data_IF_166130392904
#
_entry.id   IF_166130392904
#
_cell.length_a   1.000
_cell.length_b   1.000
_cell.length_c   1.000
_cell.angle_alpha   90.00
_cell.angle_beta   90.00
_cell.angle_gamma   90.00
#
_symmetry.space_group_name_H-M   'P 1'
#
loop_
_entity.id
_entity.type
_entity.pdbx_description
1 polymer ?
#
# COMPACT_ATOMS: atom_id res chain seq x y z
N UNK A 1 -46.38 -11.38 21.46
CA UNK A 1 -45.74 -10.70 20.47
C UNK A 1 -44.35 -10.31 20.49
N UNK A 2 -43.66 -10.37 19.46
CA UNK A 2 -42.37 -9.97 19.43
C UNK A 2 -42.17 -8.83 19.21
N UNK A 3 -40.79 -8.10 19.98
CA UNK A 3 -41.28 -5.99 19.12
C UNK A 3 -39.92 -6.79 18.67
N UNK A 4 -40.35 -5.49 17.42
CA UNK A 4 -39.39 -5.13 16.31
C UNK A 4 -38.59 -5.00 16.73
N UNK A 5 -37.16 -5.38 15.82
CA UNK A 5 -35.96 -4.95 16.15
C UNK A 5 -35.62 -3.30 15.70
N UNK A 6 -34.57 -3.23 16.27
CA UNK A 6 -34.88 -1.38 15.83
C UNK A 6 -34.12 -1.15 14.20
N UNK A 7 -33.63 -2.23 13.31
CA UNK A 7 -33.34 -1.77 12.07
C UNK A 7 -34.98 -2.11 11.24
N UNK A 8 -35.87 -2.71 11.85
CA UNK A 8 -37.64 -2.94 11.57
C UNK A 8 -37.97 -1.48 11.82
N UNK A 9 -37.62 -0.67 12.91
CA UNK A 9 -38.52 0.36 13.09
C UNK A 9 -37.97 1.37 12.41
N UNK A 10 -36.74 1.62 12.12
CA UNK A 10 -36.06 2.32 11.41
C UNK A 10 -36.72 2.41 9.65
N UNK A 11 -36.96 1.21 9.24
CA UNK A 11 -37.75 1.04 7.86
C UNK A 11 -38.74 1.16 8.16
N UNK A 12 -39.65 1.52 8.93
CA UNK A 12 -40.77 1.37 9.12
C UNK A 12 -41.12 2.94 8.93
N UNK A 13 -40.45 3.57 9.95
CA UNK A 13 -40.71 4.98 9.64
C UNK A 13 -39.97 5.94 8.47
N UNK A 14 -38.51 5.32 7.57
CA UNK A 14 -38.42 5.36 6.51
C UNK A 14 -39.66 5.29 5.32
N UNK A 15 -40.17 4.33 5.49
CA UNK A 15 -41.62 4.28 4.81
C UNK A 15 -42.72 4.88 4.80
N UNK A 16 -42.60 5.75 6.10
CA UNK A 16 -43.54 6.07 6.17
C UNK A 16 -42.99 7.86 6.05
N UNK A 17 -42.22 8.45 6.21
CA UNK A 17 -41.49 9.60 5.56
C UNK A 17 -41.75 9.70 3.72
N UNK A 18 -41.55 8.25 3.03
CA UNK A 18 -41.43 8.37 1.47
C UNK A 18 -42.85 8.99 1.21
N UNK A 19 -43.63 7.86 1.99
CA UNK A 19 -44.64 8.11 1.58
C UNK A 19 -45.73 9.67 1.99
N UNK A 20 -45.44 10.30 2.96
CA UNK A 20 -45.70 11.83 3.40
C UNK A 20 -45.03 12.73 2.34
N UNK A 21 -43.95 12.59 1.52
CA UNK A 21 -43.00 13.26 1.11
C UNK A 21 -43.47 13.28 -0.27
N UNK A 22 -43.64 12.00 -0.75
CA UNK A 22 -44.43 11.18 -2.27
C UNK A 22 -46.14 12.53 -2.27
N UNK A 23 -46.83 12.13 -1.48
CA UNK A 23 -48.31 12.90 -1.27
C UNK A 23 -47.71 14.36 -1.14
N UNK A 24 -47.25 14.89 -0.32
CA UNK A 24 -46.97 16.46 -0.36
C UNK A 24 -46.60 17.40 -1.70
N UNK A 25 -45.60 16.25 -1.82
CA UNK A 25 -44.76 16.73 -3.94
C UNK A 25 -46.24 16.56 -4.69
N UNK A 26 -46.77 15.43 -4.51
CA UNK A 26 -47.73 14.92 -5.59
C UNK A 26 -49.05 16.73 -5.66
N UNK A 27 -49.23 17.03 -4.31
CA UNK A 27 -50.19 17.94 -4.08
C UNK A 27 -50.01 19.10 -4.21
N UNK A 28 -48.43 19.70 -3.97
CA UNK A 28 -47.45 20.97 -4.72
C UNK A 28 -47.66 20.96 -6.43
N UNK A 29 -47.50 20.01 -6.95
CA UNK A 29 -46.91 20.04 -8.37
C UNK A 29 -48.47 20.04 -9.45
N UNK A 30 -49.63 19.13 -8.39
CA UNK A 30 -51.40 19.59 -8.96
C UNK A 30 -51.53 20.62 -9.17
N UNK A 31 -51.16 21.84 -7.60
CA UNK A 31 -52.15 22.48 -7.12
C UNK A 31 -51.72 24.01 -7.13
N UNK A 32 -50.06 24.03 -7.33
CA UNK A 32 -49.30 25.20 -7.34
C UNK A 32 -49.32 25.57 -8.93
N UNK A 33 -49.39 26.92 -8.87
CA UNK A 33 -49.46 27.73 -10.31
C UNK A 33 -48.59 27.64 -10.72
N UNK A 34 -47.01 27.81 -10.23
CA UNK A 34 -46.15 27.92 -10.84
C UNK A 34 -45.56 27.32 -12.18
N UNK A 35 -46.24 25.69 -11.40
CA UNK A 35 -45.31 24.67 -12.72
C UNK A 35 -46.75 24.91 -13.99
N UNK A 36 -47.47 25.21 -13.82
CA UNK A 36 -48.41 25.46 -15.30
C UNK A 36 -48.12 25.54 -16.57
N UNK A 37 -47.59 26.87 -16.22
CA UNK A 37 -47.03 27.07 -17.52
C UNK A 37 -45.85 26.41 -17.78
N UNK A 38 -45.49 25.27 -17.34
CA UNK A 38 -44.35 24.11 -17.11
C UNK A 38 -45.00 23.21 -18.07
N UNK A 39 -45.94 23.01 -17.64
CA UNK A 39 -46.67 21.40 -18.04
C UNK A 39 -47.76 22.07 -19.33
N UNK A 40 -48.26 22.94 -19.30
CA UNK A 40 -49.12 23.10 -20.80
C UNK A 40 -48.22 22.53 -22.30
N UNK A 41 -47.01 22.37 -21.99
CA UNK A 41 -46.26 22.38 -23.43
C UNK A 41 -46.62 21.26 -23.40
N UNK A 42 -46.59 19.92 -22.47
CA UNK A 42 -46.64 18.62 -22.44
C UNK A 42 -48.45 17.83 -22.55
N UNK A 43 -47.91 16.64 -22.99
CA UNK A 43 -49.77 16.10 -22.59
C UNK A 43 -49.85 15.53 -21.57
N UNK A 44 -51.02 15.95 -21.26
CA UNK A 44 -51.69 15.34 -19.67
C UNK A 44 -51.08 13.92 -19.06
N UNK A 45 -51.31 12.81 -20.04
CA UNK A 45 -50.73 11.71 -19.40
C UNK A 45 -49.86 11.44 -19.07
N UNK A 46 -48.11 12.21 -20.02
CA UNK A 46 -46.97 12.63 -19.88
C UNK A 46 -46.78 13.42 -18.44
N UNK A 47 -47.33 13.98 -18.09
CA UNK A 47 -47.57 15.09 -17.25
C UNK A 47 -48.07 14.02 -15.65
N UNK A 48 -48.74 13.38 -15.96
CA UNK A 48 -49.40 12.71 -14.74
C UNK A 48 -48.43 11.53 -14.04
N UNK A 49 -47.73 10.91 -15.35
CA UNK A 49 -46.61 10.05 -14.82
C UNK A 49 -45.39 10.84 -14.20
N UNK A 50 -44.86 12.19 -14.81
CA UNK A 50 -43.89 12.86 -14.40
C UNK A 50 -44.00 13.29 -12.99
N UNK A 51 -45.05 13.72 -12.68
CA UNK A 51 -45.36 13.87 -11.31
C UNK A 51 -45.52 12.95 -10.19
N UNK A 52 -45.68 11.68 -10.94
CA UNK A 52 -45.24 10.21 -9.78
C UNK A 52 -43.70 9.93 -9.94
N UNK A 53 -43.35 10.11 -10.81
CA UNK A 53 -41.83 9.47 -11.14
C UNK A 53 -41.02 10.32 -10.06
N UNK A 54 -41.21 11.97 -10.20
CA UNK A 54 -40.34 13.20 -9.82
C UNK A 54 -40.66 13.05 -8.06
N UNK A 55 -42.08 12.78 -7.76
CA UNK A 55 -42.21 12.59 -6.43
C UNK A 55 -41.81 11.61 -5.55
N UNK A 56 -41.59 10.19 -6.57
CA UNK A 56 -40.87 9.35 -5.75
C UNK A 56 -39.14 9.27 -5.77
N UNK A 57 -38.90 10.05 -6.91
CA UNK A 57 -37.14 10.31 -6.79
C UNK A 57 -37.09 11.54 -5.64
N UNK A 58 -37.61 12.61 -5.36
CA UNK A 58 -37.57 13.39 -4.55
C UNK A 58 -37.56 12.95 -3.19
N UNK A 59 -38.45 11.89 -2.88
CA UNK A 59 -38.56 10.98 -1.62
C UNK A 59 -36.91 9.90 -1.43
N UNK A 60 -36.78 9.40 -2.61
CA UNK A 60 -35.50 9.29 -3.14
C UNK A 60 -34.18 10.06 -1.84
N UNK A 61 -34.10 11.15 -2.82
CA UNK A 61 -33.39 12.27 -2.67
C UNK A 61 -33.45 12.76 -1.14
N UNK A 62 -34.33 13.16 -0.85
CA UNK A 62 -34.55 13.41 1.08
C UNK A 62 -34.37 12.34 1.74
N UNK A 63 -34.50 11.32 1.66
CA UNK A 63 -34.34 9.96 2.31
C UNK A 63 -32.93 9.53 2.29
N UNK A 64 -32.51 9.22 1.21
CA UNK A 64 -30.77 9.15 0.74
C UNK A 64 -29.74 9.97 0.65
N UNK A 65 -30.01 10.63 0.22
CA UNK A 65 -29.27 11.45 -0.52
C UNK A 65 -27.85 12.45 0.53
N UNK A 66 -27.83 12.22 1.95
CA UNK A 66 -26.99 12.39 2.36
C UNK A 66 -26.28 11.40 2.41
N UNK A 67 -26.92 9.78 1.89
CA UNK A 67 -25.97 8.71 2.40
C UNK A 67 -25.10 8.45 1.04
N UNK A 68 -25.55 9.11 0.02
CA UNK A 68 -25.22 8.91 -1.38
C UNK A 68 -23.84 10.21 -1.66
N UNK A 69 -24.17 11.25 -0.80
CA UNK A 69 -23.18 12.34 -0.63
C UNK A 69 -22.30 11.91 0.42
N UNK A 70 -22.17 11.45 0.54
CA UNK A 70 -21.10 10.68 1.79
C UNK A 70 -20.39 9.39 0.90
N UNK A 71 -21.08 8.62 0.33
CA UNK A 71 -20.79 7.46 -0.82
C UNK A 71 -19.77 8.66 -1.68
N UNK A 72 -20.13 9.45 -1.96
CA UNK A 72 -19.17 10.17 -3.29
C UNK A 72 -18.06 10.70 -2.67
N UNK A 73 -18.39 10.88 -1.51
CA UNK A 73 -17.22 12.09 -0.61
C UNK A 73 -16.11 10.91 -0.20
N UNK A 74 -16.62 9.69 0.08
CA UNK A 74 -15.54 8.52 0.37
C UNK A 74 -14.66 8.34 -0.63
N UNK A 75 -15.28 8.36 -2.01
CA UNK A 75 -14.62 8.14 -2.89
C UNK A 75 -13.66 8.59 -3.48
N UNK A 76 -13.96 10.42 -2.94
CA UNK A 76 -12.37 11.52 -3.77
C UNK A 76 -11.69 11.14 -2.49
N UNK A 77 -12.24 10.95 -1.37
CA UNK A 77 -11.11 11.00 0.15
C UNK A 77 -10.45 9.43 0.04
N UNK A 78 -10.24 8.10 -1.00
CA UNK A 78 -9.74 7.42 -1.21
C UNK A 78 -8.46 7.76 -1.92
N UNK A 79 -8.31 8.71 -2.89
CA UNK A 79 -7.13 8.86 -3.65
C UNK A 79 -6.49 10.06 -2.61
N UNK A 80 -6.91 10.61 -2.02
CA UNK A 80 -6.07 11.57 -1.01
C UNK A 80 -5.60 10.56 -0.14
N UNK A 81 -5.85 9.88 0.33
CA UNK A 81 -5.93 8.59 1.41
C UNK A 81 -4.28 8.19 0.67
N UNK A 82 -4.49 7.54 -0.40
CA UNK A 82 -3.22 6.83 -1.31
C UNK A 82 -2.11 8.31 -1.92
N UNK A 83 -2.63 9.19 -1.99
CA UNK A 83 -1.94 10.51 -2.32
C UNK A 83 -1.13 10.39 -0.76
N UNK A 84 -1.20 10.24 0.46
CA UNK A 84 -0.45 10.35 1.28
C UNK A 84 0.18 9.50 1.86
N UNK A 85 -0.59 8.11 1.50
CA UNK A 85 0.35 6.79 1.47
C UNK A 85 1.98 7.07 0.91
N UNK A 86 1.43 7.73 -0.25
CA UNK A 86 2.52 7.69 -1.52
C UNK A 86 3.63 8.96 -1.07
N UNK A 87 3.37 9.49 -0.26
CA UNK A 87 4.59 10.88 -0.08
C UNK A 87 5.57 10.12 1.03
N UNK A 88 5.11 9.18 1.81
CA UNK A 88 5.96 8.21 2.79
C UNK A 88 6.92 7.43 1.43
N UNK A 89 6.81 7.34 0.47
CA UNK A 89 7.97 6.62 -0.46
C UNK A 89 9.20 7.37 -0.71
N UNK A 90 8.92 8.60 -0.24
CA UNK A 90 10.43 9.45 -0.68
C UNK A 90 10.84 9.71 0.84
N UNK A 91 10.37 9.30 1.77
CA UNK A 91 10.49 9.21 2.87
C UNK A 91 11.35 7.75 3.15
N UNK A 92 11.13 6.55 2.91
CA UNK A 92 11.54 5.24 2.58
C UNK A 92 12.80 5.49 1.75
N UNK A 93 13.14 5.81 0.81
CA UNK A 93 13.99 6.01 -0.25
C UNK A 93 15.05 6.91 0.84
N UNK A 94 14.76 7.68 0.91
CA UNK A 94 15.80 8.85 1.68
C UNK A 94 16.58 8.00 2.71
N UNK A 95 15.28 7.20 3.67
CA UNK A 95 15.95 6.19 4.86
C UNK A 95 17.11 5.29 4.08
N UNK A 96 16.29 4.03 3.11
CA UNK A 96 17.79 3.23 2.15
C UNK A 96 18.55 3.97 1.70
N UNK A 97 18.58 5.02 1.30
CA UNK A 97 20.18 5.97 0.73
C UNK A 97 20.83 6.01 2.09
N UNK A 98 20.29 5.99 3.01
CA UNK A 98 21.26 6.27 4.81
C UNK A 98 21.68 5.22 5.03
N UNK A 99 20.90 4.08 4.77
CA UNK A 99 21.09 2.52 5.32
C UNK A 99 22.46 2.19 3.96
N UNK A 100 22.51 2.57 3.18
CA UNK A 100 23.69 2.00 2.17
C UNK A 100 24.89 2.43 2.96
N UNK A 101 25.14 4.33 2.87
CA UNK A 101 25.63 4.62 3.48
C UNK A 101 26.15 4.60 4.99
N UNK A 102 25.69 3.69 5.94
CA UNK A 102 25.89 3.29 6.98
C UNK A 102 26.40 2.11 6.94
N UNK A 103 25.88 1.36 6.20
CA UNK A 103 26.92 -0.09 6.32
C UNK A 103 27.86 -0.05 5.32
N UNK A 104 28.15 0.58 4.60
CA UNK A 104 29.12 1.11 4.26
C UNK A 104 30.26 1.75 4.87
N UNK A 105 29.90 2.21 5.40
CA UNK A 105 31.14 2.96 7.00
C UNK A 105 31.07 4.54 6.59
N UNK A 106 30.13 5.09 6.00
CA UNK A 106 30.27 6.43 5.00
C UNK A 106 30.20 7.58 5.76
N UNK A 107 29.37 6.92 6.60
CA UNK A 107 28.67 7.48 7.98
C UNK A 107 27.93 7.00 9.43
N UNK A 108 27.93 7.90 9.95
CA UNK A 108 27.73 7.78 11.66
C UNK A 108 26.19 8.42 11.74
N UNK A 109 25.54 8.14 11.55
CA UNK A 109 24.05 8.46 12.62
C UNK A 109 23.32 8.16 13.88
N UNK A 110 22.94 9.08 14.52
CA UNK A 110 22.77 8.81 16.10
C UNK A 110 21.97 8.12 16.00
N UNK A 111 21.78 7.48 17.34
CA UNK A 111 20.72 6.21 17.73
C UNK A 111 20.51 5.23 16.48
N UNK A 112 21.31 5.40 15.63
CA UNK A 112 21.32 3.48 14.80
C UNK A 112 22.97 3.28 14.83
N UNK A 113 22.41 2.36 15.90
CA UNK A 113 23.43 0.96 15.84
C UNK A 113 24.04 -0.28 15.31
N UNK A 114 22.87 -0.78 14.61
CA UNK A 114 22.36 -2.06 13.88
C UNK A 114 21.34 -2.09 12.61
N UNK A 115 21.95 -3.01 11.44
CA UNK A 115 20.97 -3.03 10.69
C UNK A 115 19.08 -2.84 10.73
N UNK A 116 18.91 -3.48 11.85
CA UNK A 116 17.94 -3.95 12.73
C UNK A 116 17.03 -2.24 13.16
N UNK A 117 17.53 -0.75 13.15
CA UNK A 117 17.14 0.15 13.38
C UNK A 117 16.63 0.37 12.42
N UNK A 118 16.78 0.20 10.86
CA UNK A 118 16.58 0.97 9.77
C UNK A 118 15.24 0.14 9.73
N UNK A 119 15.02 -0.94 9.99
CA UNK A 119 13.34 -1.72 9.71
C UNK A 119 12.60 -1.50 10.88
N UNK A 120 13.24 -0.85 12.14
CA UNK A 120 12.26 -0.26 13.12
C UNK A 120 11.54 1.02 12.27
N UNK A 121 13.03 1.63 11.95
CA UNK A 121 12.49 3.17 11.18
C UNK A 121 11.92 3.07 10.25
N UNK A 122 11.83 2.32 9.57
CA UNK A 122 11.26 1.86 8.24
C UNK A 122 9.42 2.15 8.36
N UNK A 123 8.99 1.23 9.51
CA UNK A 123 7.36 1.08 10.38
C UNK A 123 7.05 2.45 11.07
N UNK A 124 8.05 3.09 11.28
CA UNK A 124 7.78 4.46 12.14
C UNK A 124 8.28 5.61 11.18
N UNK A 125 8.20 5.61 9.67
CA UNK A 125 8.75 6.65 8.65
C UNK A 125 8.42 8.33 9.01
N UNK A 126 7.35 8.23 9.76
CA UNK A 126 7.30 9.26 9.78
C UNK A 126 7.13 10.07 10.98
N UNK A 127 8.19 9.62 11.85
CA UNK A 127 9.12 10.00 13.12
C UNK A 127 10.55 9.92 12.73
N UNK A 128 11.00 9.98 11.76
CA UNK A 128 12.16 9.42 11.35
C UNK A 128 12.58 10.61 12.03
N UNK A 129 13.98 10.96 12.66
CA UNK A 129 14.20 11.94 13.12
C UNK A 129 15.37 12.99 12.23
N UNK A 130 16.22 11.80 11.40
CA UNK A 130 17.20 12.35 10.51
C UNK A 130 17.34 11.91 9.72
N UNK A 131 15.84 11.52 8.72
CA UNK A 131 15.72 12.18 7.20
C UNK A 131 15.26 13.32 7.11
N UNK A 132 15.91 13.68 6.11
CA UNK A 132 15.14 15.27 5.45
C UNK A 132 13.75 15.47 5.47
N UNK A 133 13.12 16.59 5.70
CA UNK A 133 11.63 16.62 5.05
C UNK A 133 11.51 16.77 3.83
N UNK A 134 10.85 16.11 3.09
CA UNK A 134 10.03 15.98 1.65
C UNK A 134 10.06 17.41 1.11
N UNK A 135 10.93 17.15 -0.13
CA UNK A 135 10.86 18.69 -0.60
C UNK A 135 10.07 18.51 -1.96
N UNK A 136 9.53 19.47 -2.32
CA UNK A 136 8.54 19.90 -3.74
C UNK A 136 9.06 19.42 -4.56
N UNK A 137 10.31 19.88 -5.05
CA UNK A 137 11.17 18.37 -6.47
C UNK A 137 11.01 17.47 -6.16
N UNK A 138 10.87 16.57 -4.82
CA UNK A 138 11.03 15.26 -4.56
C UNK A 138 9.21 14.71 -4.70
N UNK A 139 8.28 15.55 -4.11
CA UNK A 139 6.85 15.12 -4.66
C UNK A 139 6.41 15.81 -6.40
N UNK A 140 7.28 16.67 -6.99
CA UNK A 140 6.76 16.74 -8.36
C UNK A 140 7.68 15.54 -8.80
N UNK A 141 8.63 14.68 -8.81
CA UNK A 141 9.47 13.69 -9.14
C UNK A 141 8.18 12.04 -9.14
N UNK A 142 7.70 12.05 -7.77
CA UNK A 142 6.90 10.98 -7.04
C UNK A 142 5.67 11.35 -8.33
N UNK A 143 5.08 12.80 -8.43
CA UNK A 143 3.93 12.85 -9.13
C UNK A 143 4.05 11.89 -10.71
N UNK A 144 5.24 12.32 -11.30
CA UNK A 144 5.86 12.05 -12.48
C UNK A 144 5.79 10.54 -12.55
N UNK A 145 6.68 10.01 -11.76
CA UNK A 145 6.75 8.67 -11.60
C UNK A 145 5.34 7.56 -11.07
N UNK A 146 4.11 8.33 -10.32
CA UNK A 146 3.28 7.61 -10.58
C UNK A 146 2.49 8.07 -12.04
N UNK A 147 2.12 8.89 -12.40
CA UNK A 147 1.64 9.41 -13.71
C UNK A 147 2.25 7.78 -14.97
N UNK A 148 3.20 7.35 -14.97
CA UNK A 148 3.60 6.12 -15.48
C UNK A 148 3.52 4.89 -15.15
N UNK A 149 2.58 4.67 -14.14
CA UNK A 149 1.94 3.59 -13.53
C UNK A 149 0.98 3.40 -14.52
N UNK A 150 0.32 1.91 -14.89
CA UNK A 150 -0.11 1.58 -15.61
C UNK A 150 -0.61 -0.31 -15.56
N UNK A 151 -0.50 -0.19 -13.91
CA UNK A 151 -0.70 -1.30 -13.35
C UNK A 151 -0.98 -0.99 -11.61
N UNK A 152 -1.23 -1.89 -11.04
CA UNK A 152 -1.19 -2.11 -9.67
C UNK A 152 -0.31 -1.52 -9.00
N UNK A 153 0.07 -0.53 -8.18
CA UNK A 153 1.10 -0.38 -7.27
C UNK A 153 0.84 -0.51 -5.71
N UNK A 154 1.16 -0.88 -4.94
CA UNK A 154 1.21 -0.90 -3.47
C UNK A 154 1.50 0.21 -3.06
N UNK A 155 1.05 2.10 -2.28
CA UNK A 155 1.64 2.47 -2.10
C UNK A 155 1.92 2.26 -0.25
N UNK A 156 1.45 1.52 0.14
CA UNK A 156 1.67 1.09 2.14
C UNK A 156 2.94 0.59 2.26
N UNK A 157 2.65 0.30 3.62
CA UNK A 157 3.79 -0.13 4.23
C UNK A 157 4.21 -1.76 4.70
N UNK A 158 2.85 -2.34 3.60
CA UNK A 158 2.66 -3.62 3.26
C UNK A 158 4.07 -4.48 2.74
N UNK A 159 5.06 -3.50 2.64
CA UNK A 159 6.16 -3.85 1.73
C UNK A 159 7.51 -3.59 2.55
N UNK A 160 8.27 -4.41 2.58
CA UNK A 160 10.31 -4.15 3.27
C UNK A 160 10.83 -3.67 2.92
N UNK A 161 10.57 -2.18 2.74
CA UNK A 161 11.45 -0.97 1.79
C UNK A 161 13.10 -0.84 2.28
N UNK A 162 13.35 -1.60 4.01
CA UNK A 162 14.34 -1.27 4.14
C UNK A 162 15.21 -2.61 4.22
N UNK A 163 14.27 -3.82 3.64
CA UNK A 163 15.10 -5.25 3.02
C UNK A 163 16.20 -5.13 1.84
N UNK A 164 17.84 -4.95 2.75
CA UNK A 164 18.54 -4.85 1.99
C UNK A 164 19.01 -5.63 0.89
N UNK A 165 18.99 -6.62 1.02
CA UNK A 165 19.49 -8.30 -0.05
C UNK A 165 17.73 -7.86 -1.01
N UNK A 166 17.24 -8.22 -0.45
CA UNK A 166 15.68 -7.98 -1.37
C UNK A 166 15.97 -6.81 -2.54
N UNK A 167 16.15 -5.72 -2.11
CA UNK A 167 16.09 -4.63 -2.77
C UNK A 167 17.06 -4.59 -3.72
N UNK A 168 18.27 -5.20 -3.03
CA UNK A 168 19.48 -4.88 -4.05
C UNK A 168 19.19 -6.01 -5.31
N UNK A 169 18.96 -7.13 -4.85
CA UNK A 169 18.50 -8.29 -6.22
C UNK A 169 17.68 -7.59 -7.17
N UNK A 170 16.75 -7.05 -6.72
CA UNK A 170 15.65 -6.19 -7.41
C UNK A 170 16.37 -5.74 -7.95
N UNK A 171 17.02 -4.65 -7.55
CA UNK A 171 17.40 -3.70 -8.14
C UNK A 171 18.87 -3.91 -9.57
N UNK A 172 19.61 -4.71 -9.21
CA UNK A 172 20.17 -5.49 -10.16
C UNK A 172 19.96 -6.40 -11.01
N UNK A 173 18.27 -7.19 -11.31
CA UNK A 173 17.96 -8.17 -11.56
C UNK A 173 16.66 -7.61 -12.61
N UNK A 174 15.65 -6.53 -12.49
CA UNK A 174 14.74 -6.09 -12.92
C UNK A 174 15.09 -5.65 -14.08
N UNK A 175 14.39 -6.38 -15.09
CA UNK A 175 14.19 -6.03 -16.93
C UNK A 175 13.77 -4.50 -17.03
N UNK A 176 12.84 -4.46 -16.23
CA UNK A 176 11.73 -2.81 -16.53
C UNK A 176 11.52 -2.00 -14.84
N UNK A 177 11.98 -0.91 -15.36
CA UNK A 177 11.77 0.40 -13.84
C UNK A 177 10.56 0.06 -13.38
N UNK A 178 9.45 -0.30 -13.78
CA UNK A 178 7.82 -0.70 -13.48
C UNK A 178 7.84 -1.60 -13.38
N UNK A 179 8.53 -3.03 -13.19
CA UNK A 179 7.80 -4.38 -12.42
C UNK A 179 8.75 -4.21 -11.24
N UNK A 180 7.79 -4.39 -10.32
CA UNK A 180 8.04 -5.40 -9.04
C UNK A 180 8.16 -3.96 -7.96
N UNK A 181 8.27 -4.72 -6.25
CA UNK A 181 8.08 -4.21 -5.32
C UNK A 181 8.83 -2.61 -5.34
N UNK A 182 9.32 -2.39 -5.92
CA UNK A 182 10.70 -1.06 -5.73
C UNK A 182 10.62 0.20 -7.27
N UNK A 183 9.93 -0.14 -8.13
CA UNK A 183 9.70 0.62 -9.35
C UNK A 183 10.47 1.97 -9.31
N UNK A 184 9.75 3.07 -7.94
CA UNK A 184 10.28 3.80 -7.39
C UNK A 184 11.85 3.98 -6.92
N UNK A 185 12.34 2.99 -6.55
CA UNK A 185 14.24 3.30 -6.53
C UNK A 185 14.66 3.41 -7.39
N UNK A 186 14.59 2.80 -8.64
CA UNK A 186 15.64 3.13 -9.73
C UNK A 186 14.92 4.49 -10.74
N UNK A 187 13.93 4.76 -10.73
CA UNK A 187 13.86 6.00 -11.21
C UNK A 187 13.62 7.05 -9.95
N UNK A 188 13.79 7.33 -8.98
CA UNK A 188 14.32 8.56 -7.50
C UNK A 188 16.43 8.86 -8.00
N UNK A 189 16.68 7.08 -7.83
CA UNK A 189 18.29 7.14 -8.39
C UNK A 189 18.66 7.91 -9.58
N UNK A 190 17.36 7.75 -10.82
CA UNK A 190 18.22 7.58 -11.71
C UNK A 190 17.98 9.51 -12.15
N UNK A 191 16.84 10.04 -10.98
CA UNK A 191 16.79 11.86 -11.57
C UNK A 191 18.11 12.39 -10.29
N UNK A 192 17.62 11.88 -8.93
CA UNK A 192 18.07 12.11 -8.10
C UNK A 192 19.82 12.39 -8.29
N UNK A 193 20.09 11.14 -8.56
CA UNK A 193 21.66 10.92 -9.05
C UNK A 193 22.55 10.03 -7.21
N UNK A 194 21.34 9.56 -7.10
CA UNK A 194 21.87 8.45 -5.89
C UNK A 194 22.06 6.75 -6.37
N UNK A 195 22.11 6.47 -7.30
CA UNK A 195 22.25 4.74 -8.26
C UNK A 195 22.95 4.42 -7.88
N UNK A 196 24.55 5.11 -7.12
CA UNK A 196 25.89 4.42 -6.93
C UNK A 196 26.15 3.94 -5.35
N UNK A 197 25.00 4.64 -4.52
CA UNK A 197 24.72 4.30 -3.64
C UNK A 197 24.69 2.84 -3.21
N UNK A 198 23.38 2.31 -3.98
CA UNK A 198 22.91 0.81 -3.81
C UNK A 198 24.56 -0.06 -4.32
N UNK A 199 25.46 0.21 -4.85
CA UNK A 199 26.65 -0.37 -5.25
C UNK A 199 27.92 -0.33 -4.00
N UNK A 200 27.70 0.80 -3.02
CA UNK A 200 28.06 0.58 -1.91
C UNK A 200 28.26 -0.81 -0.91
N UNK A 201 29.75 -1.54 -0.85
CA UNK A 201 30.05 -2.32 -0.05
C UNK A 201 29.19 -2.71 1.13
N UNK A 202 28.79 -3.96 1.76
CA UNK A 202 28.00 -3.92 3.64
C UNK A 202 28.93 -4.27 4.50
N UNK A 203 29.93 -3.29 5.10
CA UNK A 203 30.78 -3.50 6.17
C UNK A 203 30.60 -4.11 7.68
N UNK A 204 29.13 -3.34 7.22
CA UNK A 204 28.66 -3.67 8.82
C UNK A 204 27.51 -4.69 8.93
N UNK A 205 27.16 -5.40 7.99
CA UNK A 205 26.25 -6.65 8.44
C UNK A 205 27.49 -8.34 8.24
N UNK A 206 28.04 -8.41 8.06
CA UNK A 206 28.86 -9.30 7.96
C UNK A 206 29.61 -9.74 9.44
N UNK A 207 29.74 -8.34 10.29
CA UNK A 207 30.51 -8.22 11.48
C UNK A 207 29.00 -7.91 12.32
N UNK A 208 27.86 -7.83 11.87
CA UNK A 208 26.59 -8.16 12.76
C UNK A 208 26.49 -9.64 13.02
N UNK A 209 26.19 -9.96 11.72
CA UNK A 209 26.27 -11.33 11.76
C UNK A 209 26.39 -12.36 12.35
N UNK A 210 28.53 -12.24 12.38
CA UNK A 210 29.69 -13.04 12.99
C UNK A 210 28.81 -12.67 14.54
N UNK A 211 28.73 -11.72 15.49
CA UNK A 211 28.27 -11.27 16.67
C UNK A 211 27.42 -12.15 16.94
N UNK A 212 26.06 -11.86 16.41
CA UNK A 212 24.67 -12.51 16.42
C UNK A 212 24.93 -13.77 16.47
N UNK A 213 25.82 -14.48 15.79
CA UNK A 213 25.72 -15.94 15.69
C UNK A 213 26.48 -16.80 16.59
N UNK A 214 27.53 -16.20 16.80
CA UNK A 214 28.62 -16.17 18.70
C UNK A 214 27.33 -16.07 19.54
N UNK A 215 26.70 -15.55 19.88
CA UNK A 215 25.80 -14.82 21.02
C UNK A 215 24.59 -16.34 20.91
N UNK A 216 23.96 -16.61 19.61
CA UNK A 216 22.67 -17.60 19.31
C UNK A 216 23.79 -18.75 19.82
N UNK A 217 24.93 -19.11 19.54
CA UNK A 217 25.30 -20.02 19.71
C UNK A 217 25.77 -20.87 21.21
N UNK A 218 26.09 -19.77 21.65
CA UNK A 218 25.82 -19.92 23.14
C UNK A 218 24.81 -19.88 24.05
N UNK A 219 23.88 -19.24 23.39
CA UNK A 219 22.22 -19.55 23.97
C UNK A 219 21.92 -21.28 23.84
N UNK A 220 22.55 -21.32 22.19
CA UNK A 220 22.10 -23.24 22.24
C UNK A 220 22.85 -23.63 22.68
N UNK A 221 24.25 -23.67 23.43
CA UNK A 221 24.76 -24.05 23.92
C UNK A 221 24.72 -24.64 25.77
N UNK A 222 24.42 -23.25 25.96
CA UNK A 222 23.70 -23.02 27.27
C UNK A 222 22.59 -24.19 27.59
N UNK A 223 21.53 -23.86 26.65
CA UNK A 223 20.63 -24.43 26.81
C UNK A 223 20.36 -25.91 26.85
N UNK A 224 21.29 -26.21 25.65
CA UNK A 224 21.93 -27.63 25.80
C UNK A 224 22.40 -28.28 26.88
N UNK A 225 23.35 -27.56 27.45
CA UNK A 225 24.11 -28.34 28.79
C UNK A 225 22.59 -28.03 30.09
N UNK A 226 21.28 -27.63 29.71
CA UNK A 226 20.34 -27.77 30.80
C UNK A 226 19.51 -28.33 30.33
N UNK A 227 19.04 -28.74 29.00
CA UNK A 227 18.31 -29.97 28.72
C UNK A 227 19.51 -30.55 27.56
N UNK A 228 19.79 -31.78 27.35
CA UNK A 228 20.50 -32.42 26.62
C UNK A 228 19.79 -32.72 25.42
N UNK A 229 18.29 -32.49 25.06
CA UNK A 229 17.52 -33.35 24.24
C UNK A 229 17.57 -32.01 23.31
N UNK A 230 17.40 -30.54 24.16
CA UNK A 230 17.46 -29.33 23.25
C UNK A 230 17.99 -29.41 21.72
N UNK A 231 16.95 -29.61 20.66
CA UNK A 231 17.15 -29.38 19.12
C UNK A 231 17.16 -27.71 18.84
N UNK A 232 17.99 -27.06 18.73
CA UNK A 232 18.00 -25.91 17.79
C UNK A 232 16.85 -26.21 16.50
N UNK A 233 16.07 -25.90 16.05
CA UNK A 233 15.34 -26.10 14.88
C UNK A 233 15.45 -24.76 13.82
N UNK A 234 16.59 -24.39 14.35
CA UNK A 234 16.84 -23.46 12.92
C UNK A 234 18.68 -23.04 13.05
N UNK A 235 19.29 -23.66 12.35
CA UNK A 235 20.69 -23.72 12.13
C UNK A 235 20.46 -22.60 10.79
N UNK A 236 21.22 -21.09 11.12
CA UNK A 236 21.01 -20.55 9.65
C UNK A 236 22.16 -21.04 8.81
N UNK A 237 21.90 -21.50 7.45
CA UNK A 237 22.60 -22.00 6.53
C UNK A 237 23.35 -20.87 5.61
N UNK A 238 24.75 -21.11 5.17
CA UNK A 238 25.24 -20.03 4.55
C UNK A 238 25.24 -20.82 2.98
N UNK A 239 23.97 -21.80 2.35
CA UNK A 239 24.03 -21.78 1.37
C UNK A 239 22.62 -20.99 0.70
N UNK A 240 23.10 -20.53 -0.54
CA UNK A 240 21.71 -19.66 -1.42
C UNK A 240 20.06 -20.23 -0.62
N UNK A 241 19.13 -19.21 -0.73
CA UNK A 241 18.00 -19.52 -0.34
C UNK A 241 17.36 -20.31 -1.49
N UNK A 242 16.76 -21.20 -1.59
CA UNK A 242 15.76 -22.29 -2.15
C UNK A 242 14.85 -21.02 -2.51
N UNK A 243 14.63 -20.00 -3.33
CA UNK A 243 13.13 -19.77 -3.66
C UNK A 243 11.97 -20.09 -3.75
N UNK A 244 10.74 -20.27 -3.22
CA UNK A 244 9.89 -20.75 -3.28
C UNK A 244 9.01 -19.96 -4.35
N UNK A 245 9.26 -19.40 -5.45
CA UNK A 245 8.84 -18.50 -6.27
C UNK A 245 8.94 -19.86 -7.83
N UNK A 246 7.55 -19.74 -8.72
CA UNK A 246 7.44 -20.57 -9.60
C UNK A 246 8.43 -21.05 -10.10
N UNK A 247 9.42 -20.01 -10.62
CA UNK A 247 10.59 -20.00 -11.87
C UNK A 247 11.66 -21.26 -11.10
N UNK A 248 11.63 -20.95 -9.86
CA UNK A 248 12.55 -21.83 -9.06
C UNK A 248 11.78 -23.34 -8.84
N UNK A 249 10.64 -23.38 -8.60
CA UNK A 249 9.64 -24.62 -8.16
C UNK A 249 10.32 -25.21 -9.44
N UNK A 250 9.64 -24.35 -10.99
CA UNK A 250 9.55 -24.85 -12.45
C UNK A 250 11.03 -25.30 -12.70
N UNK A 251 11.78 -25.32 -12.61
CA UNK A 251 13.23 -26.34 -12.50
C UNK A 251 13.59 -27.57 -12.04
N UNK A 252 12.77 -27.43 -10.59
CA UNK A 252 12.77 -28.08 -9.80
C UNK A 252 11.76 -29.56 -10.27
N UNK A 253 11.02 -29.03 -10.82
CA UNK A 253 9.61 -30.12 -11.25
C UNK A 253 10.21 -30.59 -12.40
N UNK A 254 11.34 -29.74 -13.10
CA UNK A 254 11.80 -30.16 -14.83
C UNK A 254 13.25 -30.96 -14.37
N UNK A 255 13.27 -31.03 -13.40
CA UNK A 255 14.66 -31.78 -13.09
C UNK A 255 14.30 -33.09 -12.26
N UNK A 256 13.73 -33.36 -11.27
CA UNK A 256 12.98 -34.18 -10.40
C UNK A 256 11.44 -34.49 -10.40
N UNK A 257 10.53 -34.28 -10.95
CA UNK A 257 9.23 -34.37 -11.93
C UNK A 257 8.72 -35.00 -12.93
N UNK A 258 7.92 -36.40 -13.28
CA UNK A 258 7.55 -36.93 -14.53
C UNK A 258 7.35 -35.49 -15.18
N UNK A 259 7.02 -35.80 -16.49
CA UNK A 259 6.68 -34.64 -17.41
C UNK A 259 4.97 -34.65 -17.43
N UNK A 260 4.47 -35.64 -17.22
CA UNK A 260 3.04 -35.15 -16.71
C UNK A 260 2.35 -34.45 -15.15
N UNK A 261 3.76 -34.85 -14.34
CA UNK A 261 3.59 -32.97 -12.83
C UNK A 261 4.08 -32.15 -13.63
N UNK A 262 4.81 -31.83 -14.38
CA UNK A 262 4.94 -30.55 -15.65
C UNK A 262 3.64 -29.66 -15.89
N UNK A 263 3.55 -30.72 -17.02
CA UNK A 263 1.60 -30.03 -17.66
C UNK A 263 0.85 -29.68 -16.62
N UNK A 264 0.76 -30.88 -15.52
CA UNK A 264 -0.38 -30.33 -14.37
C UNK A 264 0.16 -29.19 -13.35
N UNK A 265 1.18 -28.84 -13.16
CA UNK A 265 1.47 -27.60 -12.46
C UNK A 265 1.60 -26.31 -13.58
N UNK A 266 2.21 -26.35 -15.04
CA UNK A 266 2.11 -25.53 -15.97
C UNK A 266 0.87 -24.99 -15.80
N UNK A 267 -0.23 -26.01 -16.26
CA UNK A 267 -1.81 -25.84 -16.51
C UNK A 267 -2.80 -24.83 -14.98
N UNK A 268 -1.92 -25.35 -13.86
CA UNK A 268 -2.55 -25.45 -12.60
C UNK A 268 -1.86 -23.53 -12.27
N UNK A 269 -0.52 -22.92 -12.64
CA UNK A 269 -0.55 -21.93 -12.87
C UNK A 269 -0.86 -21.09 -14.03
N UNK A 270 -1.10 -21.23 -14.96
CA UNK A 270 -1.82 -20.43 -15.94
C UNK A 270 -3.19 -20.45 -15.46
N UNK A 271 -4.38 -20.78 -14.88
CA UNK A 271 -5.48 -20.97 -14.47
C UNK A 271 -5.24 -19.72 -12.95
N UNK A 272 -4.04 -20.39 -12.23
CA UNK A 272 -3.96 -18.72 -11.23
C UNK A 272 -3.66 -17.98 -11.67
N UNK A 273 -3.03 -17.40 -13.18
CA UNK A 273 -2.76 -16.41 -13.54
C UNK A 273 -4.09 -15.67 -14.02
N UNK A 274 -4.49 -16.58 -14.63
CA UNK A 274 -5.92 -16.22 -15.04
C UNK A 274 -7.19 -15.22 -13.89
N UNK A 275 -7.00 -16.21 -13.12
CA UNK A 275 -7.84 -15.52 -11.71
C UNK A 275 -6.80 -13.96 -11.36
N UNK A 276 -5.58 -14.06 -11.12
CA UNK A 276 -5.58 -12.53 -11.00
C UNK A 276 -5.54 -11.93 -11.92
N UNK A 277 -5.65 -11.94 -13.06
CA UNK A 277 -5.96 -10.62 -14.30
C UNK A 277 -7.74 -11.06 -14.36
N UNK A 278 -8.36 -11.74 -13.64
CA UNK A 278 -9.57 -11.56 -13.37
C UNK A 278 -9.99 -10.61 -12.22
N UNK A 279 -9.23 -10.44 -10.97
CA UNK A 279 -9.00 -9.91 -9.79
C UNK A 279 -8.68 -8.69 -10.28
N UNK A 280 -7.22 -8.24 -11.19
CA UNK A 280 -7.28 -7.07 -11.43
C UNK A 280 -8.42 -6.44 -12.59
N UNK A 281 -8.62 -7.41 -13.28
CA UNK A 281 -9.74 -6.80 -14.14
C UNK A 281 -11.15 -6.19 -13.38
N UNK A 282 -11.55 -7.14 -12.39
CA UNK A 282 -12.28 -6.43 -11.04
C UNK A 282 -12.14 -5.04 -11.02
N UNK A 283 -11.09 -5.06 -10.16
CA UNK A 283 -11.02 -3.79 -9.58
C UNK A 283 -10.40 -2.66 -10.44
N UNK A 284 -10.54 -2.90 -11.92
CA UNK A 284 -9.82 -1.69 -12.62
C UNK A 284 -11.28 -1.29 -13.29
N UNK A 285 -12.47 -2.28 -13.39
CA UNK A 285 -14.02 -2.12 -13.49
C UNK A 285 -14.39 -1.54 -12.10
N UNK A 286 -14.26 -1.45 -10.98
CA UNK A 286 -14.82 -0.72 -10.01
C UNK A 286 -14.02 0.60 -10.05
N UNK A 287 -12.98 0.85 -10.52
CA UNK A 287 -12.24 2.12 -10.70
C UNK A 287 -12.58 2.96 -11.57
N UNK A 288 -13.15 2.15 -12.54
CA UNK A 288 -13.96 3.50 -13.80
C UNK A 288 -15.35 3.36 -13.87
N UNK A 289 -15.95 2.38 -12.82
CA UNK A 289 -17.67 2.62 -12.60
C UNK A 289 -17.25 3.83 -11.48
N UNK A 290 -16.64 3.99 -11.09
CA UNK A 290 -16.00 5.54 -9.99
C UNK A 290 -16.14 6.79 -10.61
N UNK A 291 -15.24 6.36 -11.83
CA UNK A 291 -14.97 7.64 -12.41
C UNK A 291 -15.70 8.82 -12.57
N UNK A 292 -15.71 10.10 -12.13
CA UNK A 292 -16.37 11.06 -12.67
C UNK A 292 -16.29 11.96 -13.75
N UNK A 293 -15.63 11.62 -14.55
CA UNK A 293 -14.93 12.19 -16.00
C UNK A 293 -14.92 10.42 -17.06
N UNK A 294 -15.31 11.20 -18.38
CA UNK A 294 -14.65 10.27 -19.80
C UNK A 294 -13.26 9.48 -19.46
N UNK A 295 -13.05 8.26 -19.14
CA UNK A 295 -11.79 7.70 -19.21
C UNK A 295 -11.44 6.70 -20.67
N UNK A 296 -10.73 7.45 -21.70
CA UNK A 296 -9.98 6.84 -22.48
C UNK A 296 -9.86 5.61 -22.65
N UNK A 297 -9.96 4.03 -23.50
CA UNK A 297 -9.57 3.09 -23.08
C UNK A 297 -8.83 3.13 -24.17
N UNK A 298 -7.59 2.33 -24.32
CA UNK A 298 -6.85 2.56 -25.62
C UNK A 298 -6.84 1.11 -26.40
N UNK A 299 -6.41 1.13 -27.39
CA UNK A 299 -6.42 -0.05 -28.21
C UNK A 299 -5.57 -1.02 -28.30
N UNK A 300 -5.64 -2.05 -27.42
CA UNK A 300 -4.93 -2.99 -26.77
C UNK A 300 -5.27 -4.42 -27.63
N UNK A 301 -3.89 -5.92 -27.32
CA UNK A 301 -4.19 -6.66 -28.36
C UNK A 301 -5.39 -7.48 -27.60
N UNK A 302 -5.27 -7.50 -26.13
CA UNK A 302 -6.24 -7.56 -25.06
C UNK A 302 -7.20 -6.63 -24.47
N UNK A 303 -8.53 -7.13 -24.39
CA UNK A 303 -9.38 -5.81 -24.62
C UNK A 303 -9.30 -5.63 -22.76
N UNK A 304 -9.05 -6.62 -22.13
CA UNK A 304 -9.01 -6.30 -20.59
C UNK A 304 -7.98 -6.06 -20.49
N UNK A 305 -6.81 -6.23 -20.88
CA UNK A 305 -5.57 -5.27 -20.58
C UNK A 305 -5.78 -3.62 -21.49
N UNK A 306 -6.57 -3.66 -22.04
CA UNK A 306 -7.12 -2.11 -22.17
C UNK A 306 -7.68 -1.68 -20.72
N UNK A 307 -8.79 -2.64 -20.32
CA UNK A 307 -9.36 -1.92 -19.33
C UNK A 307 -8.46 -1.83 -18.34
N UNK A 308 -7.91 -2.83 -18.10
CA UNK A 308 -6.36 -2.42 -16.69
C UNK A 308 -6.24 -1.58 -16.92
N UNK A 309 -5.04 -1.12 -17.74
CA UNK A 309 -4.50 0.13 -18.00
C UNK A 309 -5.43 0.92 -18.08
N UNK A 310 -6.40 1.44 -18.60
CA UNK A 310 -6.79 2.17 -18.62
C UNK A 310 -7.46 2.88 -16.98
N UNK A 311 -8.04 1.89 -16.01
CA UNK A 311 -8.63 1.70 -14.84
C UNK A 311 -7.19 2.72 -14.12
N UNK A 312 -6.01 1.86 -14.19
CA UNK A 312 -4.88 2.31 -13.60
C UNK A 312 -4.17 3.51 -13.70
N UNK A 313 -4.36 3.83 -15.15
CA UNK A 313 -4.48 5.00 -15.63
C UNK A 313 -4.83 6.49 -14.69
N UNK A 314 -6.49 6.12 -14.44
CA UNK A 314 -6.78 6.86 -14.09
C UNK A 314 -6.93 7.48 -12.76
N UNK A 315 -6.93 6.21 -12.28
CA UNK A 315 -6.07 5.78 -10.37
C UNK A 315 -5.12 6.72 -10.42
N UNK A 316 -4.36 6.62 -11.20
CA UNK A 316 -2.60 7.25 -11.39
C UNK A 316 -3.02 8.91 -11.43
N UNK A 317 -3.61 9.51 -12.21
CA UNK A 317 -3.99 10.76 -12.37
C UNK A 317 -4.52 11.47 -11.02
N UNK A 318 -5.68 10.41 -10.71
CA UNK A 318 -6.43 11.01 -9.15
C UNK A 318 -5.33 11.19 -8.13
N UNK A 319 -4.60 10.32 -8.18
CA UNK A 319 -4.03 10.22 -6.41
C UNK A 319 -2.51 11.41 -7.23
N UNK A 320 -2.14 11.31 -8.57
CA UNK A 320 -1.22 12.62 -8.67
C UNK A 320 -1.80 14.26 -8.47
N UNK A 321 -3.24 14.08 -8.62
CA UNK A 321 -4.13 15.46 -8.67
C UNK A 321 -3.92 15.59 -7.34
N UNK A 322 -4.44 14.87 -6.26
CA UNK A 322 -4.43 14.91 -5.10
C UNK A 322 -2.99 15.46 -3.99
N UNK A 323 -1.62 14.84 -4.53
CA UNK A 323 -0.77 15.13 -4.29
C UNK A 323 -0.80 16.20 -3.74
N UNK A 324 -0.42 17.58 -4.18
CA UNK A 324 -0.18 19.21 -4.18
C UNK A 324 -0.79 19.04 -2.72
N UNK A 325 -2.76 18.98 -2.69
CA UNK A 325 -2.75 19.52 -1.33
C UNK A 325 -2.44 18.82 -0.48
N UNK A 326 -2.19 17.55 -0.23
CA UNK A 326 -1.37 16.64 0.49
C UNK A 326 -0.25 16.95 0.85
N UNK A 327 0.60 17.24 -0.09
CA UNK A 327 2.16 18.20 0.34
C UNK A 327 1.92 19.34 0.91
N UNK A 328 0.88 20.55 1.12
CA UNK A 328 0.17 21.47 1.46
C UNK A 328 0.02 21.11 3.12
N UNK A 329 -0.93 19.62 3.00
CA UNK A 329 -1.26 19.21 4.48
C UNK A 329 0.25 19.03 5.08
N UNK A 330 1.19 17.80 4.73
CA UNK A 330 2.28 17.82 5.00
C UNK A 330 3.24 18.46 6.03
N UNK A 331 3.22 20.09 4.78
CA UNK A 331 4.09 21.04 5.57
C UNK A 331 3.28 21.53 6.76
N UNK A 332 2.14 21.95 6.35
CA UNK A 332 0.80 22.71 7.71
C UNK A 332 1.57 21.59 9.15
N UNK A 333 1.20 20.70 9.29
CA UNK A 333 1.62 19.44 10.21
C UNK A 333 2.86 19.55 10.44
N UNK A 334 3.83 19.62 9.96
CA UNK A 334 5.64 19.90 9.92
C UNK A 334 5.90 21.35 11.09
N UNK A 335 5.32 22.21 10.44
CA UNK A 335 5.56 23.46 10.48
C UNK A 335 4.77 23.35 12.13
N UNK A 336 3.27 22.96 12.42
CA UNK A 336 2.49 23.21 13.38
C UNK A 336 2.74 22.09 14.38
N UNK A 337 4.54 21.11 14.67
CA UNK A 337 4.62 19.77 15.03
C UNK A 337 3.28 19.36 15.47
N UNK A 338 2.64 18.94 14.58
CA UNK A 338 1.31 17.69 14.42
C UNK A 338 1.65 16.68 14.08
N UNK A 339 1.75 15.50 14.56
CA UNK A 339 1.74 13.81 14.39
C UNK A 339 1.01 13.77 12.98
N UNK A 340 1.76 12.86 12.19
CA UNK A 340 0.66 12.85 11.04
C UNK A 340 -0.32 11.51 10.79
N UNK A 341 0.49 10.54 11.99
CA UNK A 341 -0.50 9.60 12.22
C UNK A 341 -0.45 9.50 13.93
N UNK A 342 -1.54 8.54 14.34
CA UNK A 342 -2.07 7.94 15.64
C UNK A 342 -0.87 6.98 15.75
N UNK A 343 -0.53 7.08 17.51
CA UNK A 343 0.64 6.38 17.77
C UNK A 343 0.18 4.87 18.09
N UNK A 344 0.41 3.91 16.97
CA UNK A 344 -0.08 2.75 17.08
C UNK A 344 1.21 2.07 16.21
N UNK A 345 2.81 2.45 16.45
CA UNK A 345 3.71 1.51 16.22
C UNK A 345 3.64 0.78 17.06
N UNK A 346 3.59 -0.87 16.19
CA UNK A 346 3.66 -2.12 16.72
C UNK A 346 5.01 -2.34 17.89
N UNK A 347 4.37 -2.72 19.35
CA UNK A 347 5.54 -2.66 20.47
C UNK A 347 6.38 -3.46 20.05
N UNK A 348 6.03 -4.98 19.32
CA UNK A 348 7.20 -6.12 19.13
C UNK A 348 8.27 -5.69 18.14
N UNK A 349 8.25 -4.66 17.09
CA UNK A 349 8.98 -4.27 16.14
C UNK A 349 10.36 -3.26 17.19
N UNK A 350 10.30 -2.66 18.31
CA UNK A 350 11.32 -2.37 19.05
C UNK A 350 11.65 -3.19 20.23
N UNK A 351 10.76 -4.38 20.69
CA UNK A 351 11.27 -5.52 21.24
C UNK A 351 12.26 -6.29 20.34
N UNK A 352 12.32 -6.27 19.06
CA UNK A 352 13.04 -7.03 17.71
C UNK A 352 14.17 -6.63 17.71
N UNK A 353 14.50 -5.29 17.60
CA UNK A 353 15.53 -4.59 17.39
C UNK A 353 16.21 -4.18 18.91
N UNK A 354 15.78 -3.91 19.77
CA UNK A 354 16.20 -4.85 21.02
C UNK A 354 17.45 -5.79 21.18
N UNK A 355 16.24 -6.69 20.88
CA UNK A 355 17.09 -8.21 21.08
C UNK A 355 17.97 -8.46 20.30
N UNK A 356 18.01 -7.82 18.96
CA UNK A 356 18.81 -8.42 17.92
C UNK A 356 20.37 -6.95 18.70
N UNK A 357 20.37 -5.73 18.62
CA UNK A 357 21.04 -5.19 19.45
C UNK A 357 21.54 -5.96 20.67
N UNK A 358 21.43 -6.30 21.53
CA UNK A 358 21.69 -7.40 23.12
C UNK A 358 22.47 -8.12 22.46
N UNK A 359 21.86 -9.37 21.34
CA UNK A 359 22.37 -10.39 20.99
C UNK A 359 23.87 -9.85 20.21
N UNK A 360 23.87 -8.51 19.42
CA UNK A 360 25.52 -7.94 18.89
C UNK A 360 26.56 -7.96 20.12
N UNK A 361 25.54 -7.02 21.23
CA UNK A 361 26.84 -6.74 21.93
C UNK A 361 27.11 -8.09 23.22
N UNK A 362 26.54 -8.72 23.18
CA UNK A 362 27.21 -10.15 23.63
C UNK A 362 27.68 -11.11 22.89
N UNK A 363 27.36 -11.03 21.29
CA UNK A 363 28.82 -11.77 20.61
C UNK A 363 29.94 -10.78 20.53
N UNK A 364 30.06 -9.63 20.89
CA UNK A 364 31.23 -8.94 20.62
C UNK A 364 31.83 -9.50 22.28
N UNK A 365 31.05 -9.67 23.37
CA UNK A 365 31.65 -9.80 24.55
C UNK A 365 32.76 -11.05 24.67
N UNK A 366 31.47 -12.51 24.28
CA UNK A 366 31.95 -13.55 23.59
C UNK A 366 33.38 -13.80 22.94
N UNK A 367 33.46 -12.40 21.81
CA UNK A 367 34.54 -12.48 21.29
C UNK A 367 35.91 -11.98 21.79
N UNK A 368 35.73 -11.52 23.00
CA UNK A 368 36.64 -10.60 24.00
C UNK A 368 36.77 -8.98 23.75
N UNK A 369 35.48 -8.32 22.90
CA UNK A 369 35.74 -7.24 23.08
C UNK A 369 34.80 -6.55 23.52
N UNK A 370 35.31 -4.94 23.67
CA UNK A 370 34.42 -4.00 24.24
C UNK A 370 32.58 -4.23 23.93
N UNK A 371 31.98 -4.35 25.18
CA UNK A 371 30.21 -4.28 24.80
C UNK A 371 29.38 -2.99 24.20
N UNK A 372 30.18 -2.60 23.30
CA UNK A 372 29.94 -1.00 22.53
C UNK A 372 29.11 -1.39 20.90
N UNK A 373 29.01 -0.56 19.84
CA UNK A 373 28.42 -0.99 18.64
C UNK A 373 29.80 -0.24 17.63
N UNK A 374 30.48 -0.01 18.97
CA UNK A 374 31.80 0.21 17.47
C UNK A 374 32.86 -0.70 17.30
N UNK A 375 31.80 -1.49 15.85
CA UNK A 375 32.75 -2.66 15.15
C UNK A 375 32.69 -2.35 13.67
#
# INVERSE_FOLDING_TARGET
MNELSEEEKKDIERMQLRKQIEQETINDLKQNNRYHTFFEKYTHESVQHFIQSYASHKAGVVIFGDTYKQIYERRILKFKEEATNAIWLIQQKKLFNLQCLWRAGQIQIHDIYTTYDFIYWEQNIHRCPFIDPVTKEEVDLLKSFILQLHHSFDFTNSTSWQNYEDVKESYLHIAEPSEGVLGWYPYYDNYMLTGNLILLPDLKQEKEHFYFELARNAEIEEKRRQDPSYDPEFKISTLPRLSPLYDSLRKFIVEFEKAEFLQVSDAMQHEMNKRNTGDEFDTAMEILEDAYHTVAIEANNDWKDAVIKAGYIYKAQMIAEALPAVYDEYLFRQQADIAHFADDSPDYMFEYMTNYRNRVLQGRKLNGEPQDFNY
#
